data_IF_276951287472
#
_entry.id   IF_276951287472
#
_cell.length_a   1.000
_cell.length_b   1.000
_cell.length_c   1.000
_cell.angle_alpha   90.00
_cell.angle_beta   90.00
_cell.angle_gamma   90.00
#
_symmetry.space_group_name_H-M   'P 1'
#
loop_
_entity.id
_entity.type
_entity.pdbx_description
1 polymer ?
#
# COMPACT_ATOMS: atom_id res chain seq x y z
N UNK A 1 36.31 -1.64 -1.65
CA UNK A 1 35.29 -1.78 -2.40
C UNK A 1 35.22 -0.42 -2.41
N UNK A 2 34.47 -0.07 -3.69
CA UNK A 2 34.21 1.66 -3.14
C UNK A 2 32.99 1.72 -2.29
N UNK A 3 33.17 2.70 -1.40
CA UNK A 3 32.13 3.14 -0.04
C UNK A 3 31.31 3.75 -0.38
N UNK A 4 31.41 4.84 -1.92
CA UNK A 4 30.60 5.48 -2.63
C UNK A 4 29.52 4.66 -3.18
N UNK A 5 29.68 3.53 -3.78
CA UNK A 5 28.82 2.80 -4.49
C UNK A 5 27.89 1.79 -3.75
N UNK A 6 28.93 1.76 -2.73
CA UNK A 6 27.83 0.63 -1.36
C UNK A 6 26.75 1.39 -0.73
N UNK A 7 26.97 2.79 -0.59
CA UNK A 7 25.86 4.02 0.09
C UNK A 7 24.69 3.82 -1.05
N UNK A 8 24.78 4.15 -2.56
CA UNK A 8 24.13 4.78 -3.15
C UNK A 8 23.16 3.20 -4.06
N UNK A 9 23.78 2.18 -3.53
CA UNK A 9 23.20 0.88 -3.81
C UNK A 9 21.85 0.49 -2.90
N UNK A 10 22.29 1.08 -1.15
CA UNK A 10 21.56 0.82 -0.08
C UNK A 10 20.50 1.97 -0.15
N UNK A 11 20.96 3.11 -0.47
CA UNK A 11 19.47 4.32 -1.06
C UNK A 11 18.65 3.78 -1.98
N UNK A 12 19.21 3.20 -3.28
CA UNK A 12 18.37 2.58 -4.28
C UNK A 12 17.24 1.26 -3.71
N UNK A 13 17.92 0.33 -3.00
CA UNK A 13 17.26 -0.42 -2.49
C UNK A 13 16.27 -0.48 -1.19
N UNK A 14 16.70 0.59 -0.70
CA UNK A 14 15.53 1.46 0.34
C UNK A 14 14.47 1.92 -0.75
N UNK A 15 15.16 2.74 -1.42
CA UNK A 15 14.01 3.36 -2.52
C UNK A 15 12.92 2.58 -3.17
N UNK A 16 13.47 1.18 -3.65
CA UNK A 16 12.22 0.44 -4.17
C UNK A 16 11.77 0.18 -3.17
N UNK A 17 12.30 -0.55 -2.13
CA UNK A 17 11.41 -1.10 -0.90
C UNK A 17 10.16 0.23 -0.60
N UNK A 18 10.09 1.58 -0.50
CA UNK A 18 9.00 2.55 -0.16
C UNK A 18 8.22 2.57 -1.43
N UNK A 19 8.54 2.22 -2.88
CA UNK A 19 8.17 2.45 -4.15
C UNK A 19 7.02 0.82 -4.21
N UNK A 20 7.74 -0.11 -3.68
CA UNK A 20 6.77 -1.85 -3.70
C UNK A 20 5.59 -1.20 -2.79
N UNK A 21 6.59 -0.92 -1.75
CA UNK A 21 5.08 -0.52 -0.75
C UNK A 21 4.00 0.03 -0.72
N UNK A 22 4.35 0.95 -1.59
CA UNK A 22 3.53 2.39 -2.30
C UNK A 22 2.00 1.47 -3.10
N UNK A 23 3.04 0.95 -4.08
CA UNK A 23 2.35 0.20 -4.81
C UNK A 23 1.44 -1.38 -4.19
N UNK A 24 2.04 -1.56 -3.49
CA UNK A 24 0.86 -2.58 -2.51
C UNK A 24 -0.25 -2.16 -1.98
N UNK A 25 -0.21 -0.81 -1.36
CA UNK A 25 -1.41 0.20 -0.69
C UNK A 25 -2.52 -0.01 -2.13
N UNK A 26 -1.61 0.96 -3.27
CA UNK A 26 -2.49 1.13 -3.83
C UNK A 26 -3.42 0.03 -4.43
N UNK A 27 -2.72 -1.08 -4.63
CA UNK A 27 -3.75 -2.55 -5.19
C UNK A 27 -4.65 -3.14 -4.16
N UNK A 28 -4.35 -2.82 -2.80
CA UNK A 28 -4.98 -2.88 -1.73
C UNK A 28 -6.70 -2.33 -1.98
N UNK A 29 -6.16 -0.68 -1.86
CA UNK A 29 -7.12 0.24 -2.31
C UNK A 29 -7.98 -0.24 -3.61
N UNK A 30 -7.77 -0.45 -4.41
CA UNK A 30 -8.31 -0.63 -5.55
C UNK A 30 -8.91 -2.24 -5.58
N UNK A 31 -8.67 -3.27 -4.78
CA UNK A 31 -9.37 -4.52 -4.50
C UNK A 31 -10.58 -4.12 -3.13
N UNK A 32 -10.21 -2.94 -2.49
CA UNK A 32 -11.24 -2.72 -1.28
C UNK A 32 -12.17 -2.42 -2.39
N UNK A 33 -11.94 -1.19 -3.18
CA UNK A 33 -13.10 -1.01 -4.13
C UNK A 33 -14.17 -1.59 -5.31
N UNK A 34 -13.18 -2.74 -5.64
CA UNK A 34 -13.31 -3.88 -6.30
C UNK A 34 -14.84 -4.71 -5.61
N UNK A 35 -14.13 -4.70 -3.91
CA UNK A 35 -15.23 -5.57 -3.18
C UNK A 35 -16.39 -5.10 -3.45
N UNK A 36 -16.60 -3.38 -2.99
CA UNK A 36 -17.54 -2.50 -2.45
C UNK A 36 -18.50 -2.51 -3.41
N UNK A 37 -18.10 -2.61 -5.01
CA UNK A 37 -18.91 -2.56 -5.83
C UNK A 37 -19.40 -3.97 -5.97
N UNK A 38 -18.54 -5.00 -6.00
CA UNK A 38 -19.53 -6.48 -6.15
C UNK A 38 -20.21 -6.55 -4.81
N UNK A 39 -20.08 -5.97 -3.57
CA UNK A 39 -21.46 -5.87 -2.16
C UNK A 39 -22.63 -5.51 -2.95
N UNK A 40 -22.20 -4.51 -3.90
CA UNK A 40 -23.57 -3.27 -4.42
C UNK A 40 -24.18 -3.58 -5.23
N UNK A 41 -23.76 -4.67 -6.35
CA UNK A 41 -24.46 -5.23 -7.11
C UNK A 41 -24.95 -6.49 -6.75
N UNK A 42 -24.53 -7.28 -5.56
CA UNK A 42 -24.86 -8.16 -4.85
C UNK A 42 -26.24 -8.57 -4.23
N UNK A 43 -26.26 -6.89 -3.30
CA UNK A 43 -27.39 -5.90 -2.31
C UNK A 43 -28.89 -5.84 -3.60
N UNK A 44 -28.42 -5.25 -4.87
CA UNK A 44 -29.42 -4.69 -5.63
C UNK A 44 -30.45 -5.86 -6.11
N UNK A 45 -29.54 -6.72 -6.80
CA UNK A 45 -30.00 -7.99 -7.70
C UNK A 45 -31.21 -9.00 -6.54
N UNK A 46 -32.20 -9.07 -6.93
CA UNK A 46 -33.09 -10.04 -6.40
C UNK A 46 -32.93 -11.46 -6.52
N UNK A 47 -32.71 -11.73 -7.62
CA UNK A 47 -32.34 -13.28 -8.11
C UNK A 47 -31.31 -13.24 -8.85
N UNK A 48 -30.29 -13.22 -8.35
CA UNK A 48 -28.59 -14.00 -8.83
C UNK A 48 -28.78 -15.78 -8.62
N UNK A 49 -28.94 -16.19 -9.76
CA UNK A 49 -29.16 -17.47 -9.87
C UNK A 49 -27.61 -18.01 -9.22
N UNK A 50 -26.54 -17.06 -10.18
CA UNK A 50 -25.07 -17.71 -10.40
C UNK A 50 -24.51 -16.70 -9.94
N UNK A 51 -23.21 -16.59 -9.40
CA UNK A 51 -22.64 -15.71 -8.64
C UNK A 51 -21.05 -16.16 -8.86
N UNK A 52 -20.05 -15.36 -10.01
CA UNK A 52 -18.82 -15.52 -9.99
C UNK A 52 -17.88 -14.35 -9.36
N UNK A 53 -17.08 -14.82 -8.75
CA UNK A 53 -16.27 -13.98 -7.90
C UNK A 53 -14.46 -13.56 -8.92
N UNK A 54 -14.32 -12.44 -9.20
CA UNK A 54 -12.89 -12.08 -9.67
C UNK A 54 -11.96 -12.35 -8.21
N UNK A 55 -11.19 -13.54 -8.61
CA UNK A 55 -9.92 -13.66 -7.94
C UNK A 55 -8.64 -13.56 -8.27
N UNK A 56 -7.51 -13.43 -7.26
CA UNK A 56 -6.10 -12.29 -7.55
C UNK A 56 -5.36 -13.24 -9.19
N UNK A 57 -4.89 -13.12 -9.77
CA UNK A 57 -4.49 -13.88 -10.69
C UNK A 57 -5.63 -13.78 -12.34
N UNK A 58 -6.75 -12.82 -12.13
CA UNK A 58 -7.74 -12.37 -13.54
C UNK A 58 -7.87 -13.91 -13.59
N UNK A 59 -8.47 -14.59 -12.58
CA UNK A 59 -9.31 -15.92 -12.57
C UNK A 59 -11.07 -15.53 -12.10
N UNK A 60 -12.08 -16.44 -12.69
CA UNK A 60 -12.99 -16.17 -11.90
C UNK A 60 -13.30 -17.59 -11.72
N UNK A 61 -13.87 -17.52 -10.36
CA UNK A 61 -14.57 -18.33 -9.32
C UNK A 61 -15.87 -18.24 -8.90
N UNK A 62 -16.43 -19.50 -8.97
CA UNK A 62 -17.89 -19.65 -9.25
C UNK A 62 -18.47 -19.86 -7.92
N UNK A 63 -19.48 -18.72 -7.25
CA UNK A 63 -19.52 -19.22 -5.88
C UNK A 63 -20.69 -19.71 -5.87
N UNK A 64 -20.21 -21.02 -4.92
CA UNK A 64 -21.57 -21.87 -4.72
C UNK A 64 -22.27 -21.40 -3.26
N UNK A 65 -21.77 -20.26 -2.63
CA UNK A 65 -22.76 -19.77 -1.43
C UNK A 65 -23.50 -18.83 -2.14
N UNK A 66 -25.52 -19.64 -1.18
CA UNK A 66 -25.97 -18.54 -1.48
C UNK A 66 -26.32 -17.01 -1.49
N UNK A 67 -26.72 -15.51 -2.30
CA UNK A 67 -26.31 -14.57 -2.31
C UNK A 67 -25.77 -13.98 -0.51
N UNK A 68 -26.40 -14.02 0.60
CA UNK A 68 -26.19 -13.65 1.59
C UNK A 68 -25.20 -14.22 2.20
N UNK A 69 -24.77 -15.48 1.30
CA UNK A 69 -23.39 -16.46 1.85
C UNK A 69 -22.31 -15.68 1.42
N UNK A 70 -22.10 -15.01 0.60
CA UNK A 70 -21.62 -14.24 -0.33
C UNK A 70 -20.75 -12.84 -0.07
N UNK A 71 -22.24 -12.22 0.41
CA UNK A 71 -22.32 -10.89 1.02
C UNK A 71 -21.67 -10.79 2.12
N UNK A 72 -21.84 -11.97 3.23
CA UNK A 72 -20.81 -12.05 4.56
C UNK A 72 -19.55 -12.07 3.80
N UNK A 73 -19.18 -12.96 3.35
CA UNK A 73 -17.83 -12.84 2.41
C UNK A 73 -17.08 -12.01 2.51
N UNK A 74 -17.79 -11.36 1.13
CA UNK A 74 -17.18 -10.27 0.73
C UNK A 74 -17.40 -8.86 1.56
N UNK A 75 -18.19 -8.90 2.97
CA UNK A 75 -18.16 -8.01 4.55
C UNK A 75 -16.94 -8.15 4.94
N UNK A 76 -16.38 -9.47 5.11
CA UNK A 76 -15.11 -9.59 5.88
C UNK A 76 -14.19 -9.72 5.20
N UNK A 77 -14.07 -9.15 3.94
CA UNK A 77 -13.00 -9.32 3.30
C UNK A 77 -13.00 -7.80 3.56
N UNK A 78 -14.11 -7.09 3.18
CA UNK A 78 -13.68 -5.54 3.52
C UNK A 78 -12.89 -5.15 4.72
N UNK A 79 -13.70 -5.49 5.68
CA UNK A 79 -12.82 -5.23 7.15
C UNK A 79 -11.38 -5.76 7.39
N UNK A 80 -11.40 -7.07 7.09
CA UNK A 80 -9.67 -7.67 6.47
C UNK A 80 -8.96 -6.61 6.14
N UNK A 81 -9.15 -6.07 4.85
CA UNK A 81 -8.52 -5.40 4.26
C UNK A 81 -8.37 -3.78 4.38
N UNK A 82 -9.31 -3.52 5.39
CA UNK A 82 -8.97 -2.34 6.74
C UNK A 82 -7.82 -2.07 7.30
N UNK A 83 -8.03 -3.55 7.62
CA UNK A 83 -6.91 -3.29 8.85
C UNK A 83 -5.59 -3.47 7.83
N UNK A 84 -5.49 -4.47 7.00
CA UNK A 84 -3.98 -4.48 6.51
C UNK A 84 -3.44 -2.76 5.61
N UNK A 85 -4.31 -2.42 5.25
CA UNK A 85 -4.23 -1.09 4.63
C UNK A 85 -3.51 -0.26 5.60
N UNK A 86 -4.11 -0.03 6.80
CA UNK A 86 -3.57 0.60 7.96
C UNK A 86 -2.18 -0.20 8.26
N UNK A 87 -2.00 -1.12 8.65
CA UNK A 87 -0.55 -1.94 8.14
C UNK A 87 0.02 -1.58 7.29
N UNK A 88 -0.39 -1.52 6.41
CA UNK A 88 0.53 -0.90 5.06
C UNK A 88 1.21 0.60 4.93
N UNK A 89 0.36 1.39 5.39
CA UNK A 89 0.58 2.80 5.76
C UNK A 89 1.87 2.79 7.14
N UNK A 90 1.74 1.78 8.06
CA UNK A 90 2.57 2.01 8.97
C UNK A 90 4.13 1.87 8.08
N UNK A 91 3.69 0.66 7.33
CA UNK A 91 5.04 0.05 6.57
C UNK A 91 5.58 0.57 5.73
N UNK A 92 4.88 1.86 4.98
CA UNK A 92 5.03 2.49 4.36
C UNK A 92 6.00 3.75 5.28
N UNK A 93 5.41 3.96 6.34
CA UNK A 93 5.70 5.46 6.87
C UNK A 93 7.31 5.01 7.35
N UNK A 94 7.45 3.54 7.93
CA UNK A 94 8.38 2.92 8.17
C UNK A 94 9.58 2.89 7.24
N UNK A 95 9.38 2.41 5.85
CA UNK A 95 10.22 2.58 5.39
C UNK A 95 10.60 3.78 4.67
N UNK A 96 9.78 4.74 4.59
CA UNK A 96 10.07 6.09 4.21
C UNK A 96 11.18 6.83 5.21
N UNK A 97 10.64 6.52 6.14
CA UNK A 97 11.72 7.07 7.44
C UNK A 97 12.73 6.66 7.43
N UNK A 98 12.77 5.23 7.02
CA UNK A 98 14.28 4.94 7.26
C UNK A 98 15.17 4.84 5.57
N UNK A 99 15.06 5.31 5.03
CA UNK A 99 14.82 5.81 3.65
C UNK A 99 15.39 7.50 3.22
N UNK A 100 15.20 8.06 4.50
CA UNK A 100 14.99 9.30 4.65
C UNK A 100 16.44 9.88 5.71
N UNK A 101 16.93 8.64 6.64
CA UNK A 101 17.78 8.68 7.52
C UNK A 101 19.11 7.93 6.41
N UNK A 102 18.62 7.52 5.48
CA UNK A 102 20.01 7.03 4.47
C UNK A 102 20.17 7.66 3.67
N UNK A 103 19.10 8.65 3.26
CA UNK A 103 20.04 9.72 2.41
C UNK A 103 20.17 10.77 3.66
N UNK A 104 20.17 11.24 4.45
CA UNK A 104 20.33 12.28 5.51
C UNK A 104 20.07 13.33 5.13
N UNK A 105 20.24 14.40 6.28
CA UNK A 105 19.68 15.43 5.66
C UNK A 105 20.38 15.93 4.42
N UNK A 106 18.79 16.15 3.31
CA UNK A 106 18.90 16.27 2.47
C UNK A 106 20.27 16.77 1.59
N UNK A 107 20.58 16.29 0.66
CA UNK A 107 22.28 16.59 0.46
C UNK A 107 22.09 18.33 -0.37
N UNK A 108 21.16 18.36 -0.47
CA UNK A 108 20.04 19.63 -1.72
C UNK A 108 19.75 20.54 -0.16
N UNK A 109 19.10 20.16 0.55
CA UNK A 109 19.37 20.90 1.82
C UNK A 109 20.07 21.84 2.61
N UNK A 110 20.86 20.52 2.89
CA UNK A 110 22.40 20.56 3.11
C UNK A 110 23.31 21.73 2.41
N UNK A 111 22.96 21.93 1.15
CA UNK A 111 23.72 23.04 0.51
C UNK A 111 23.03 24.49 0.05
N UNK A 112 21.69 24.00 0.53
CA UNK A 112 20.72 25.48 0.54
C UNK A 112 21.10 26.21 1.69
N UNK A 113 21.21 25.37 2.65
CA UNK A 113 21.77 26.05 4.71
C UNK A 113 22.70 26.06 4.72
N UNK A 114 24.35 26.04 3.25
CA UNK A 114 25.68 26.09 3.58
C UNK A 114 25.29 27.89 4.10
N UNK A 115 25.91 28.23 4.75
CA UNK A 115 25.79 29.56 5.21
C UNK A 115 24.74 30.29 6.23
N UNK A 116 23.73 29.42 6.59
CA UNK A 116 22.83 29.70 7.17
C UNK A 116 22.59 28.70 8.70
N UNK A 117 23.93 28.27 8.73
CA UNK A 117 24.13 27.74 10.31
C UNK A 117 24.18 29.21 11.12
N UNK A 118 23.04 29.82 11.75
CA UNK A 118 23.12 30.57 12.71
C UNK A 118 23.47 30.09 14.57
N UNK A 119 24.56 30.17 14.38
CA UNK A 119 25.53 30.01 15.87
C UNK A 119 24.36 30.55 17.04
N UNK A 120 23.51 29.24 17.74
CA UNK A 120 22.98 29.25 18.75
C UNK A 120 23.86 30.74 19.54
N UNK A 121 22.87 31.59 19.83
CA UNK A 121 23.20 32.64 20.85
C UNK A 121 23.02 32.19 22.12
N UNK A 122 24.09 32.30 23.10
CA UNK A 122 24.63 31.56 24.02
C UNK A 122 23.55 32.80 25.34
#
# INVERSE_FOLDING_TARGET
>A
MDLDATHTARVELAAEGVAEAKQYLVDLDRRQHQYREATRVLRKSEVIEDTWLLCSGRVFVKSNLKPKGTLNYLTWKLSAGEKEIENGREELKAKVASLAELEGPDEALSKLFRGFELKATK
#
